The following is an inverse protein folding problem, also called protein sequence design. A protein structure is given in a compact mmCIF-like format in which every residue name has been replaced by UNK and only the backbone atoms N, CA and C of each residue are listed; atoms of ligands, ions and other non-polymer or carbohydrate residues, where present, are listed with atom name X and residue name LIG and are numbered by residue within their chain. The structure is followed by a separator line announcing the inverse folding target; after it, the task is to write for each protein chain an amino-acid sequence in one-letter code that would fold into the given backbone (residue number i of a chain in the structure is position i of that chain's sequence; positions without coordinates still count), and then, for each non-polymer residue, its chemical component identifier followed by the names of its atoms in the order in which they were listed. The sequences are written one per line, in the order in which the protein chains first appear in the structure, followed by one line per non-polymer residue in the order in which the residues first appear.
data_IF_110336954008
#
_entry.id   IF_110336954008
#
_cell.length_a   1.000
_cell.length_b   1.000
_cell.length_c   1.000
_cell.angle_alpha   90.00
_cell.angle_beta   90.00
_cell.angle_gamma   90.00
#
_symmetry.space_group_name_H-M   'P 1'
#
loop_
_entity.id
_entity.type
_entity.pdbx_description
1 polymer ?
#
# COMPACT_ATOMS: atom_id res chain seq x y z
N UNK A 1 -10.37 -32.55 -4.26
CA UNK A 1 -9.20 -33.81 -4.02
C UNK A 1 -7.84 -32.70 -2.98
N UNK A 2 -7.55 -32.81 -2.25
CA UNK A 2 -6.90 -32.30 -1.04
C UNK A 2 -5.28 -32.45 -1.97
N UNK A 3 -4.42 -31.55 -2.02
CA UNK A 3 -2.90 -30.88 -2.30
C UNK A 3 -1.94 -30.45 -1.77
N UNK A 4 -1.07 -30.97 -1.54
CA UNK A 4 0.15 -30.54 -0.55
C UNK A 4 0.60 -29.21 -1.31
N UNK A 5 0.72 -28.72 -0.57
CA UNK A 5 1.43 -27.22 -1.20
C UNK A 5 2.26 -26.73 -0.19
N UNK A 6 3.18 -25.73 -0.33
CA UNK A 6 4.26 -25.01 0.25
C UNK A 6 3.54 -23.64 1.20
N UNK A 7 4.05 -23.00 1.91
CA UNK A 7 3.57 -21.50 2.35
C UNK A 7 4.37 -21.36 3.40
N UNK A 8 4.60 -19.83 3.91
CA UNK A 8 5.17 -19.13 4.57
C UNK A 8 4.69 -19.08 6.01
N UNK A 9 4.90 -20.33 6.76
CA UNK A 9 3.54 -20.27 8.10
C UNK A 9 4.64 -19.12 9.13
N UNK A 10 3.86 -18.03 9.88
CA UNK A 10 4.69 -17.74 11.44
C UNK A 10 4.20 -18.37 12.16
N UNK A 11 4.21 -18.32 13.54
CA UNK A 11 4.02 -19.17 14.25
C UNK A 11 4.66 -18.37 16.12
N UNK A 12 4.24 -18.25 17.17
CA UNK A 12 4.04 -17.71 18.51
C UNK A 12 4.21 -19.02 19.21
N UNK A 13 4.80 -19.94 19.65
CA UNK A 13 4.89 -20.81 20.28
C UNK A 13 5.57 -20.13 21.36
N UNK A 14 4.79 -20.44 22.71
CA UNK A 14 5.58 -20.10 24.52
C UNK A 14 6.27 -18.29 24.23
N UNK A 15 5.63 -17.71 23.24
CA UNK A 15 6.15 -16.76 22.91
C UNK A 15 7.20 -16.45 22.35
N UNK A 16 8.05 -17.59 21.87
CA UNK A 16 8.98 -17.78 20.83
C UNK A 16 8.44 -17.92 19.34
N UNK A 17 8.75 -16.55 18.85
CA UNK A 17 7.81 -15.85 17.36
C UNK A 17 9.04 -16.98 16.23
N UNK A 18 8.49 -17.92 15.41
CA UNK A 18 9.27 -18.09 14.33
C UNK A 18 8.80 -18.01 13.00
N UNK A 19 9.08 -18.04 12.20
CA UNK A 19 8.85 -18.23 10.39
C UNK A 19 9.61 -19.32 9.62
N UNK A 20 8.69 -19.97 8.91
CA UNK A 20 9.47 -21.50 8.30
C UNK A 20 8.92 -21.24 6.97
N UNK A 21 8.88 -22.18 5.97
CA UNK A 21 8.25 -22.59 4.93
C UNK A 21 7.94 -23.96 5.51
N UNK A 22 6.63 -24.41 5.72
CA UNK A 22 5.92 -25.60 5.24
C UNK A 22 4.96 -26.15 4.92
N UNK A 23 4.93 -27.56 4.62
CA UNK A 23 3.77 -28.05 3.81
C UNK A 23 2.70 -27.76 4.44
N UNK A 24 2.04 -27.58 3.39
CA UNK A 24 0.08 -27.20 4.19
C UNK A 24 -0.22 -28.34 3.59
N UNK A 25 -1.96 -28.60 3.28
CA UNK A 25 -3.20 -29.07 2.79
C UNK A 25 -3.90 -28.19 2.08
N UNK A 26 -4.49 -28.33 0.98
CA UNK A 26 -5.71 -27.63 0.82
C UNK A 26 -6.70 -27.55 1.65
N UNK A 27 -6.84 -28.19 2.75
CA UNK A 27 -7.99 -28.77 3.47
C UNK A 27 -7.85 -28.35 4.79
N UNK A 28 -6.36 -27.41 5.17
CA UNK A 28 -6.34 -26.83 6.23
C UNK A 28 -6.43 -25.29 6.09
N UNK A 29 -7.17 -25.20 4.91
CA UNK A 29 -7.25 -23.96 4.68
C UNK A 29 -9.14 -24.17 4.61
N UNK A 30 -9.26 -23.27 5.98
CA UNK A 30 -10.91 -23.29 6.14
C UNK A 30 -11.71 -22.32 6.03
N UNK A 31 -11.51 -20.79 5.74
CA UNK A 31 -12.03 -19.46 5.64
C UNK A 31 -11.89 -19.28 4.03
N UNK A 32 -12.93 -19.01 3.36
CA UNK A 32 -13.52 -18.75 2.11
C UNK A 32 -14.12 -20.03 1.20
N UNK A 33 -14.61 -19.29 0.86
CA UNK A 33 -15.72 -20.55 -0.99
C UNK A 33 -15.21 -20.17 -2.04
N UNK A 34 -13.66 -20.05 -2.20
CA UNK A 34 -12.87 -20.07 -3.31
C UNK A 34 -11.62 -20.16 -3.10
N UNK A 35 -11.15 -21.23 -3.85
CA UNK A 35 -9.97 -21.67 -3.49
C UNK A 35 -8.89 -21.06 -4.81
N UNK A 36 -7.34 -20.32 -4.94
CA UNK A 36 -6.93 -20.01 -5.94
C UNK A 36 -5.73 -20.45 -5.90
N UNK A 37 -5.09 -20.90 -6.59
CA UNK A 37 -3.69 -21.35 -7.03
C UNK A 37 -2.78 -19.41 -7.33
N UNK A 38 -2.13 -19.43 -6.05
CA UNK A 38 -1.37 -18.30 -6.27
C UNK A 38 -0.23 -18.46 -7.34
N UNK A 39 -0.07 -17.47 -8.14
CA UNK A 39 0.76 -16.90 -9.23
C UNK A 39 1.85 -16.32 -8.47
N UNK A 40 1.69 -15.40 -7.50
CA UNK A 40 2.37 -13.88 -7.75
C UNK A 40 1.85 -13.32 -6.39
N UNK A 41 2.30 -12.78 -5.38
CA UNK A 41 2.39 -12.25 -4.47
C UNK A 41 3.08 -11.06 -4.49
N UNK A 42 2.90 -9.52 -3.75
CA UNK A 42 3.87 -8.71 -3.45
C UNK A 42 4.29 -8.37 -2.19
N UNK A 43 5.19 -7.97 -1.89
CA UNK A 43 5.77 -7.50 -0.46
C UNK A 43 5.42 -6.05 0.11
N UNK A 44 4.68 -5.90 0.92
CA UNK A 44 4.26 -4.91 1.56
C UNK A 44 5.01 -4.66 2.64
N UNK A 45 4.81 -3.29 3.22
CA UNK A 45 5.45 -2.58 4.80
C UNK A 45 4.96 -3.52 5.86
N UNK A 46 3.56 -3.72 5.47
CA UNK A 46 3.08 -4.71 6.73
C UNK A 46 3.30 -6.16 6.58
N UNK A 47 3.82 -6.47 5.66
CA UNK A 47 3.68 -7.57 5.71
C UNK A 47 5.28 -8.16 6.40
N UNK A 48 6.24 -6.95 5.98
CA UNK A 48 7.56 -7.22 6.83
C UNK A 48 7.44 -7.10 8.39
N UNK A 49 6.13 -6.19 8.90
CA UNK A 49 6.30 -6.23 10.47
C UNK A 49 5.24 -7.47 10.91
N UNK A 50 4.83 -7.80 9.76
CA UNK A 50 4.17 -9.53 10.70
C UNK A 50 5.01 -10.08 10.29
N UNK A 51 5.80 -10.27 9.09
CA UNK A 51 7.40 -11.53 9.39
C UNK A 51 8.08 -11.17 10.50
N UNK A 52 8.11 -10.34 11.06
CA UNK A 52 9.30 -9.77 12.07
C UNK A 52 8.40 -9.26 13.03
N UNK A 53 7.53 -10.27 14.07
CA UNK A 53 7.15 -10.95 15.19
C UNK A 53 5.68 -10.11 15.41
N UNK A 54 4.98 -11.07 14.40
CA UNK A 54 3.44 -10.63 14.12
C UNK A 54 2.65 -9.37 14.05
N UNK A 55 3.86 -8.82 14.80
CA UNK A 55 3.73 -6.96 14.47
C UNK A 55 2.37 -6.48 15.23
N UNK A 56 1.95 -7.48 16.43
CA UNK A 56 0.56 -6.98 17.49
C UNK A 56 -0.65 -7.27 16.40
N UNK A 57 -0.14 -7.89 15.01
CA UNK A 57 -1.02 -7.73 13.77
C UNK A 57 -2.05 -8.75 13.91
N UNK A 58 -1.49 -9.72 13.75
CA UNK A 58 -1.85 -11.65 13.80
C UNK A 58 -2.10 -11.76 14.87
N UNK A 59 -3.62 -11.98 15.45
CA UNK A 59 -3.73 -12.68 16.85
C UNK A 59 -3.65 -14.10 17.19
N UNK A 60 -3.86 -14.73 15.68
CA UNK A 60 -4.10 -16.45 16.03
C UNK A 60 -2.99 -16.91 15.28
N UNK A 61 -2.24 -17.79 16.06
CA UNK A 61 -1.35 -18.47 15.69
C UNK A 61 -1.39 -20.30 15.07
N UNK A 62 -0.93 -20.53 14.34
CA UNK A 62 -0.05 -20.67 13.11
C UNK A 62 -0.94 -19.80 12.36
N UNK A 63 0.02 -19.07 11.20
CA UNK A 63 -0.75 -18.32 10.43
C UNK A 63 0.18 -17.84 9.31
N UNK A 64 -0.84 -17.74 8.07
CA UNK A 64 0.54 -17.63 6.76
C UNK A 64 -0.41 -16.24 6.27
N UNK A 65 1.42 -15.10 6.21
CA UNK A 65 0.97 -14.14 5.76
C UNK A 65 0.41 -13.19 4.12
N UNK A 66 0.98 -12.42 3.89
CA UNK A 66 0.60 -12.12 2.38
C UNK A 66 -0.50 -11.33 2.28
N UNK A 67 -0.36 -9.68 2.42
CA UNK A 67 -1.78 -9.40 2.17
C UNK A 67 -2.31 -8.84 0.95
N UNK A 68 -1.97 -8.95 -0.22
CA UNK A 68 -2.41 -9.15 -1.46
C UNK A 68 -1.99 -10.80 -2.38
N UNK A 69 -2.45 -11.40 -3.51
CA UNK A 69 -1.92 -12.11 -3.96
C UNK A 69 -2.99 -11.91 -5.55
N UNK A 70 -1.80 -12.73 -6.66
CA UNK A 70 -2.91 -12.53 -7.89
C UNK A 70 -2.79 -14.22 -8.43
N UNK A 71 -3.98 -15.16 -8.54
CA UNK A 71 -3.77 -16.40 -9.31
C UNK A 71 -5.03 -16.66 -9.62
N UNK A 72 -4.73 -17.74 -10.18
CA UNK A 72 -5.98 -18.49 -11.13
C UNK A 72 -7.10 -19.23 -10.04
N UNK A 73 -8.20 -19.54 -10.45
CA UNK A 73 -9.05 -20.25 -9.58
C UNK A 73 -9.01 -21.61 -9.85
N UNK A 74 -9.01 -22.55 -9.09
CA UNK A 74 -8.86 -23.55 -8.88
C UNK A 74 -10.09 -24.40 -8.81
N UNK A 75 -11.13 -24.03 -7.24
CA UNK A 75 -12.44 -24.28 -7.44
C UNK A 75 -13.22 -23.17 -6.61
N UNK A 76 -14.49 -23.08 -7.27
CA UNK A 76 -15.35 -21.91 -6.64
C UNK A 76 -16.72 -22.56 -6.43
N UNK A 77 -17.49 -21.91 -4.77
CA UNK A 77 -18.46 -22.10 -4.61
C UNK A 77 -19.64 -21.10 -4.81
N UNK A 78 -19.10 -19.78 -5.62
CA UNK A 78 -19.47 -18.52 -5.99
C UNK A 78 -19.85 -18.61 -7.78
N UNK A 79 -20.93 -18.87 -8.06
CA UNK A 79 -21.03 -18.68 -9.94
C UNK A 79 -20.30 -17.23 -10.46
N UNK A 80 -20.41 -16.48 -9.68
CA UNK A 80 -19.21 -15.33 -10.64
C UNK A 80 -17.66 -15.82 -10.42
N UNK A 81 -17.48 -16.94 -9.86
CA UNK A 81 -15.99 -17.47 -9.88
C UNK A 81 -16.21 -19.01 -11.02
N UNK A 82 -14.96 -19.46 -12.17
CA UNK A 82 -15.27 -20.34 -12.68
C UNK A 82 -13.50 -20.98 -12.41
N UNK A 83 -13.12 -21.79 -12.69
CA UNK A 83 -12.18 -22.92 -12.50
C UNK A 83 -11.76 -22.08 -14.18
N UNK A 84 -10.08 -21.57 -13.96
CA UNK A 84 -9.72 -20.53 -14.66
C UNK A 84 -9.02 -19.73 -14.73
N UNK A 85 -10.52 -18.76 -13.92
CA UNK A 85 -10.25 -17.18 -13.82
C UNK A 85 -9.13 -16.54 -13.14
N UNK A 86 -8.89 -15.73 -13.93
CA UNK A 86 -7.39 -14.97 -12.96
C UNK A 86 -8.12 -14.22 -12.01
N UNK A 87 -7.88 -13.80 -11.02
CA UNK A 87 -7.95 -12.83 -10.22
C UNK A 87 -7.18 -12.37 -9.78
N UNK A 88 -7.69 -10.93 -8.65
CA UNK A 88 -6.35 -10.23 -7.93
C UNK A 88 -7.22 -9.86 -6.44
N UNK A 89 -6.09 -9.88 -5.66
CA UNK A 89 -6.72 -9.78 -4.18
C UNK A 89 -5.77 -8.93 -3.14
N UNK A 90 -6.47 -7.58 -3.11
CA UNK A 90 -6.06 -6.70 -1.70
C UNK A 90 -6.69 -6.32 -0.78
N UNK A 91 -6.04 -6.57 0.17
CA UNK A 91 -7.13 -5.59 1.22
C UNK A 91 -8.01 -6.84 2.10
N UNK A 92 -8.93 -6.94 2.31
CA UNK A 92 -9.86 -7.27 3.31
C UNK A 92 -9.40 -8.18 4.35
N UNK A 93 -8.44 -7.70 5.06
CA UNK A 93 -7.56 -8.24 6.27
C UNK A 93 -6.71 -9.60 5.82
N UNK A 94 -6.75 -9.68 4.80
CA UNK A 94 -6.24 -11.10 4.01
C UNK A 94 -4.47 -11.20 4.47
N UNK A 95 -3.56 -11.86 5.12
CA UNK A 95 -2.71 -11.81 5.17
C UNK A 95 -2.33 -11.45 6.94
N UNK A 96 -3.92 -11.19 7.57
CA UNK A 96 -3.77 -10.05 9.08
C UNK A 96 -4.77 -11.17 10.01
N UNK A 97 -6.08 -11.67 9.31
CA UNK A 97 -6.74 -11.87 10.04
C UNK A 97 -7.10 -13.12 9.58
N UNK A 98 -7.44 -13.00 7.82
CA UNK A 98 -7.15 -14.83 6.83
C UNK A 98 -5.82 -14.68 6.74
N UNK A 99 -6.00 -16.33 6.45
CA UNK A 99 -4.42 -16.67 5.30
C UNK A 99 -4.90 -16.05 4.04
N UNK A 100 -3.21 -16.00 4.01
CA UNK A 100 -2.71 -14.73 3.34
C UNK A 100 -1.95 -15.43 1.90
N UNK A 101 -1.33 -14.30 0.97
CA UNK A 101 -1.07 -15.10 0.11
C UNK A 101 0.57 -15.32 -0.38
N UNK A 102 1.50 -15.41 0.98
CA UNK A 102 2.51 -16.37 1.14
C UNK A 102 2.62 -17.76 0.85
N UNK A 103 1.65 -17.72 0.04
CA UNK A 103 1.59 -19.06 -0.38
C UNK A 103 1.28 -19.45 -1.39
N UNK A 104 1.32 -21.25 -1.82
CA UNK A 104 0.72 -21.70 -2.97
C UNK A 104 -0.61 -21.95 -3.69
N UNK A 105 -1.52 -21.75 -2.64
CA UNK A 105 -2.68 -22.22 -2.52
C UNK A 105 -3.12 -20.82 -1.17
N UNK A 106 -4.22 -20.19 -1.81
CA UNK A 106 -5.53 -19.13 -0.59
C UNK A 106 -6.46 -19.70 -0.97
N UNK A 107 -7.35 -19.58 0.16
CA UNK A 107 -9.10 -19.91 0.28
C UNK A 107 -9.59 -18.87 0.72
N UNK A 108 -10.57 -18.28 0.04
CA UNK A 108 -10.90 -16.67 0.65
C UNK A 108 -12.56 -16.23 0.06
N UNK A 109 -13.19 -15.47 0.73
CA UNK A 109 -14.48 -15.01 0.10
C UNK A 109 -14.41 -14.86 -0.65
N UNK A 110 -15.09 -15.31 -1.65
CA UNK A 110 -15.25 -14.39 -3.65
C UNK A 110 -15.41 -12.96 -3.32
N UNK A 111 -16.16 -12.46 -2.24
CA UNK A 111 -16.16 -11.16 -1.66
C UNK A 111 -14.99 -9.73 -2.03
N UNK A 112 -13.82 -10.78 -1.62
CA UNK A 112 -12.57 -10.51 -2.00
C UNK A 112 -12.07 -10.38 -3.27
N UNK A 113 -11.87 -10.71 -4.24
CA UNK A 113 -12.06 -10.89 -5.41
C UNK A 113 -12.35 -10.32 -6.04
N UNK A 114 -11.58 -9.96 -7.16
CA UNK A 114 -11.90 -8.78 -8.29
C UNK A 114 -11.03 -9.69 -9.74
N UNK A 115 -11.96 -10.00 -10.79
CA UNK A 115 -11.78 -10.60 -11.74
C UNK A 115 -10.36 -9.95 -11.95
N UNK A 116 -9.22 -10.67 -12.59
CA UNK A 116 -8.11 -9.49 -13.72
C UNK A 116 -8.50 -9.43 -14.56
N UNK A 117 -8.18 -8.08 -15.01
CA UNK A 117 -8.19 -7.58 -16.37
C UNK A 117 -7.61 -8.44 -17.71
N UNK A 118 -8.01 -8.71 -18.55
CA UNK A 118 -7.52 -9.62 -19.84
C UNK A 118 -5.82 -9.20 -20.36
N UNK A 119 -5.88 -7.83 -20.16
CA UNK A 119 -4.28 -7.57 -20.96
C UNK A 119 -3.76 -6.94 -19.78
N UNK A 120 -4.02 -7.11 -18.21
CA UNK A 120 -2.99 -7.02 -16.70
C UNK A 120 -2.59 -8.95 -16.76
N UNK A 121 -1.29 -9.06 -17.04
CA UNK A 121 -0.82 -10.30 -16.23
C UNK A 121 -0.83 -10.61 -14.83
N UNK A 122 -1.06 -11.86 -14.80
CA UNK A 122 -0.95 -12.10 -13.00
C UNK A 122 0.14 -11.68 -12.35
N UNK A 123 1.75 -11.54 -13.12
CA UNK A 123 2.83 -11.09 -12.43
C UNK A 123 2.51 -8.96 -12.90
N UNK A 124 2.16 -8.71 -13.74
CA UNK A 124 1.87 -7.12 -13.49
C UNK A 124 0.91 -6.50 -12.61
N UNK A 125 0.10 -7.40 -11.92
CA UNK A 125 -1.20 -7.46 -11.39
C UNK A 125 -0.51 -7.26 -9.88
N UNK A 126 0.46 -7.97 -9.54
CA UNK A 126 1.62 -7.75 -8.37
C UNK A 126 2.85 -6.95 -8.30
N UNK A 127 3.12 -6.42 -9.49
CA UNK A 127 3.90 -5.23 -9.79
C UNK A 127 2.85 -3.87 -8.80
N UNK A 128 2.28 -3.70 -9.67
CA UNK A 128 1.01 -2.85 -8.52
C UNK A 128 0.75 -2.95 -7.64
N UNK A 129 0.06 -4.50 -7.08
CA UNK A 129 0.00 -4.92 -5.84
C UNK A 129 -1.07 -4.06 -4.83
N UNK A 130 -1.02 -4.02 -3.10
CA UNK A 130 -1.20 -3.08 -2.54
C UNK A 130 -0.88 -1.78 -2.43
N UNK A 131 0.38 -1.43 -3.13
CA UNK A 131 1.29 -0.38 -3.50
C UNK A 131 0.52 0.28 -4.30
N UNK A 132 0.34 -0.14 -5.66
CA UNK A 132 -0.39 0.29 -6.63
C UNK A 132 -1.46 1.25 -6.67
N UNK A 133 -2.71 0.07 -5.92
CA UNK A 133 -4.40 0.37 -5.23
C UNK A 133 -4.25 1.55 -4.29
N UNK A 134 -3.36 1.91 -4.07
CA UNK A 134 -2.84 2.97 -2.09
C UNK A 134 -2.23 4.06 -3.20
N UNK A 135 -1.02 4.17 -4.31
CA UNK A 135 -0.98 5.09 -4.80
C UNK A 135 -2.29 5.51 -5.77
N UNK A 136 -3.12 4.48 -6.21
CA UNK A 136 -3.99 5.51 -6.92
C UNK A 136 -5.28 6.30 -6.67
N UNK A 137 -5.45 4.83 -5.15
CA UNK A 137 -6.58 5.75 -4.52
C UNK A 137 -6.10 7.03 -4.13
N UNK A 138 -5.10 7.66 -3.56
CA UNK A 138 -4.66 9.14 -3.00
C UNK A 138 -3.92 9.88 -4.23
N UNK A 139 -3.64 9.69 -5.56
CA UNK A 139 -3.69 10.56 -6.71
C UNK A 139 -4.85 11.09 -7.05
N UNK A 140 -5.74 9.75 -7.13
CA UNK A 140 -7.49 10.26 -7.35
C UNK A 140 -8.49 10.93 -6.44
N UNK A 141 -7.88 10.96 -5.10
CA UNK A 141 -8.09 11.61 -3.79
C UNK A 141 -8.10 13.57 -4.43
N UNK A 142 -6.70 13.40 -4.66
CA UNK A 142 -5.62 14.85 -5.26
C UNK A 142 -6.96 15.79 -6.27
N UNK A 143 -6.72 14.33 -7.28
CA UNK A 143 -8.18 14.89 -8.66
C UNK A 143 -9.12 15.20 -8.19
N UNK A 144 -10.04 14.57 -7.57
CA UNK A 144 -11.22 14.56 -7.22
C UNK A 144 -11.68 15.98 -6.25
N UNK A 145 -10.15 16.17 -5.51
CA UNK A 145 -10.64 17.20 -5.06
C UNK A 145 -11.01 18.53 -5.76
N UNK A 146 -9.77 18.43 -6.72
CA UNK A 146 -9.30 20.00 -7.78
C UNK A 146 -10.45 19.89 -8.86
N UNK A 147 -11.61 18.54 -8.79
CA UNK A 147 -12.48 18.96 -9.87
C UNK A 147 -13.93 19.94 -8.99
N UNK A 148 -13.96 19.45 -7.62
CA UNK A 148 -14.89 19.92 -6.57
C UNK A 148 -14.41 20.96 -6.13
N UNK A 149 -13.29 21.88 -5.98
CA UNK A 149 -13.17 23.32 -5.96
C UNK A 149 -13.03 24.39 -7.27
N UNK A 150 -14.06 24.55 -7.62
CA UNK A 150 -14.18 25.41 -9.01
C UNK A 150 -13.12 26.72 -9.03
N UNK A 151 -12.30 26.61 -9.71
CA UNK A 151 -10.94 27.44 -9.69
C UNK A 151 -10.23 27.58 -9.49
N UNK A 152 -9.94 26.22 -8.10
CA UNK A 152 -8.57 25.92 -7.52
C UNK A 152 -7.75 25.16 -8.70
N UNK A 153 -6.62 25.15 -9.28
CA UNK A 153 -5.54 24.21 -9.44
C UNK A 153 -4.70 23.46 -8.95
N UNK A 154 -4.49 22.09 -8.80
CA UNK A 154 -3.70 21.98 -7.99
C UNK A 154 -2.46 21.95 -9.03
N UNK A 155 -1.59 22.15 -8.31
CA UNK A 155 -0.20 21.73 -9.39
C UNK A 155 0.99 21.61 -8.89
N UNK A 156 1.86 21.54 -7.46
CA UNK A 156 2.66 20.93 -7.11
C UNK A 156 2.32 20.14 -5.51
N UNK A 157 2.82 18.85 -6.05
CA UNK A 157 2.25 17.83 -5.48
C UNK A 157 3.44 17.39 -4.67
N UNK A 158 3.50 17.18 -3.68
CA UNK A 158 4.81 16.64 -2.94
C UNK A 158 4.12 14.94 -2.66
N UNK A 159 5.41 14.13 -2.69
CA UNK A 159 5.22 12.65 -2.78
C UNK A 159 6.25 12.08 -1.27
N UNK A 160 6.00 11.74 -0.93
CA UNK A 160 7.27 11.15 0.73
C UNK A 160 7.26 9.68 0.31
N UNK A 161 8.76 9.67 0.67
CA UNK A 161 8.98 7.69 0.70
C UNK A 161 8.68 7.56 -0.94
N UNK A 162 9.37 8.50 -1.75
CA UNK A 162 9.00 8.45 -3.13
C UNK A 162 9.74 7.13 -4.04
N UNK A 163 10.51 6.63 -3.35
CA UNK A 163 11.20 5.29 -3.42
C UNK A 163 10.99 3.89 -3.25
N UNK A 164 9.90 4.08 -2.31
CA UNK A 164 8.89 2.97 -1.49
C UNK A 164 7.69 2.41 -2.94
N UNK A 165 7.08 1.38 -2.75
CA UNK A 165 5.77 0.98 -3.42
C UNK A 165 4.94 1.91 -4.01
N UNK A 166 4.60 2.61 -3.03
CA UNK A 166 4.02 3.76 -3.07
C UNK A 166 3.80 4.52 -3.61
N UNK A 167 4.94 5.36 -3.37
CA UNK A 167 5.55 6.49 -3.13
C UNK A 167 6.07 6.38 -5.21
N UNK A 168 6.68 5.68 -5.26
CA UNK A 168 7.37 5.45 -6.63
C UNK A 168 6.10 5.42 -7.69
N UNK A 169 4.91 4.51 -7.83
CA UNK A 169 3.78 4.78 -8.68
C UNK A 169 2.90 5.87 -8.63
N UNK A 170 3.01 6.39 -7.37
CA UNK A 170 2.36 8.22 -7.04
C UNK A 170 3.04 9.05 -7.97
N UNK A 171 4.30 8.70 -7.89
CA UNK A 171 5.44 9.70 -8.78
C UNK A 171 4.77 10.13 -10.41
N UNK A 172 4.90 8.43 -10.63
CA UNK A 172 4.49 8.23 -12.13
C UNK A 172 3.01 8.70 -12.50
N UNK A 173 2.47 8.21 -11.82
CA UNK A 173 0.06 8.58 -11.85
C UNK A 173 0.79 10.08 -11.89
N UNK A 174 0.84 10.49 -10.65
CA UNK A 174 0.40 11.70 -10.40
C UNK A 174 1.35 12.90 -11.58
N UNK A 175 2.24 12.37 -12.14
CA UNK A 175 3.31 13.12 -13.83
C UNK A 175 2.48 12.75 -14.92
N UNK A 176 1.86 11.70 -14.82
CA UNK A 176 0.90 11.37 -15.90
C UNK A 176 -0.27 12.37 -15.80
N UNK A 177 -0.51 12.73 -14.93
CA UNK A 177 -1.63 12.88 -14.44
C UNK A 177 -1.77 14.96 -14.79
N UNK A 178 -0.64 14.92 -15.07
CA UNK A 178 0.12 16.67 -15.13
C UNK A 178 0.53 17.76 -14.08
N UNK A 179 0.46 16.82 -13.34
CA UNK A 179 1.11 17.57 -11.52
C UNK A 179 2.75 17.87 -11.96
N UNK A 180 3.20 18.84 -11.35
CA UNK A 180 4.50 19.24 -10.84
C UNK A 180 4.60 18.54 -9.20
N UNK A 181 5.26 16.95 -9.73
CA UNK A 181 5.44 15.96 -8.35
C UNK A 181 6.69 16.40 -8.04
N UNK A 182 7.05 16.63 -6.62
CA UNK A 182 8.03 16.89 -5.60
C UNK A 182 8.30 15.39 -5.07
N UNK A 183 9.72 14.87 -5.43
CA UNK A 183 9.90 13.55 -4.70
C UNK A 183 10.72 13.92 -3.32
N UNK A 184 10.15 13.04 -2.36
CA UNK A 184 10.83 13.21 -1.20
C UNK A 184 11.64 11.89 -0.79
N UNK A 185 12.89 11.58 -0.46
CA UNK A 185 13.72 10.21 -0.10
C UNK A 185 14.49 10.96 0.73
N UNK A 186 15.30 9.83 1.07
CA UNK A 186 16.51 9.72 2.07
C UNK A 186 17.62 8.72 0.90
N UNK A 187 17.36 8.62 -0.18
CA UNK A 187 18.55 7.76 -0.93
C UNK A 187 18.63 8.19 -1.91
N UNK A 188 19.96 8.69 -1.87
CA UNK A 188 20.49 9.96 -3.10
C UNK A 188 20.71 9.11 -4.25
N UNK A 189 21.22 8.19 -4.05
CA UNK A 189 21.63 7.33 -5.44
C UNK A 189 20.23 6.74 -5.82
N UNK A 190 19.30 7.19 -5.98
CA UNK A 190 17.86 7.17 -6.64
C UNK A 190 17.17 7.92 -7.21
N UNK A 191 18.24 9.34 -7.20
CA UNK A 191 18.00 10.75 -8.23
C UNK A 191 17.06 10.03 -9.32
N UNK A 192 18.11 9.24 -10.48
CA UNK A 192 17.92 9.31 -11.46
C UNK A 192 16.36 8.54 -11.91
N UNK A 193 16.34 7.25 -11.11
CA UNK A 193 15.31 6.89 -11.02
C UNK A 193 14.05 7.53 -11.10
N UNK A 194 14.24 8.27 -10.11
CA UNK A 194 12.58 9.09 -9.63
C UNK A 194 12.51 10.72 -10.81
N UNK A 195 14.10 10.80 -11.56
CA UNK A 195 13.85 11.70 -12.45
C UNK A 195 12.88 11.07 -13.84
N UNK A 196 13.15 9.53 -13.88
CA UNK A 196 12.45 8.58 -14.91
C UNK A 196 11.19 8.85 -14.92
N UNK A 197 10.93 8.32 -13.44
CA UNK A 197 9.82 8.36 -13.07
C UNK A 197 8.66 9.64 -13.34
N UNK A 198 9.29 10.94 -13.54
CA UNK A 198 8.80 12.33 -13.81
C UNK A 198 9.11 12.99 -12.93
N UNK A 199 9.62 12.38 -11.61
CA UNK A 199 9.93 13.76 -10.80
C UNK A 199 10.33 15.07 -10.88
N UNK A 200 9.65 16.38 -10.83
CA UNK A 200 10.21 18.00 -11.10
C UNK A 200 11.64 17.85 -10.09
N UNK A 201 11.17 17.79 -9.17
CA UNK A 201 12.03 18.29 -7.89
C UNK A 201 12.36 16.89 -7.41
N UNK A 202 13.64 16.40 -6.81
CA UNK A 202 14.00 15.72 -5.75
C UNK A 202 14.34 16.08 -4.57
N UNK A 203 13.67 16.45 -3.18
CA UNK A 203 14.28 16.86 -1.83
C UNK A 203 14.43 15.55 -1.27
N UNK A 204 15.56 16.17 -0.12
CA UNK A 204 15.95 15.58 0.57
C UNK A 204 15.16 15.32 2.29
N UNK A 205 14.84 14.27 2.30
CA UNK A 205 13.91 13.74 3.85
C UNK A 205 14.12 14.37 4.63
N UNK A 206 15.79 15.32 4.72
CA UNK A 206 16.09 15.92 6.15
C UNK A 206 15.42 17.28 6.18
N UNK A 207 15.03 17.48 5.00
CA UNK A 207 14.25 18.68 4.98
C UNK A 207 13.03 18.92 5.26
N UNK A 208 12.69 17.64 5.96
CA UNK A 208 11.14 17.01 6.47
C UNK A 208 10.90 16.99 7.98
N UNK A 209 12.22 16.92 8.63
CA UNK A 209 12.93 16.56 9.85
C UNK A 209 12.65 17.74 10.72
N UNK A 210 12.69 17.52 12.14
CA UNK A 210 13.13 18.53 12.97
C UNK A 210 11.74 19.47 13.45
N UNK A 211 11.87 19.95 14.14
CA UNK A 211 11.12 21.12 14.48
C UNK A 211 10.14 21.95 13.90
N UNK A 212 8.44 21.78 13.57
CA UNK A 212 7.77 22.16 12.86
C UNK A 212 6.72 23.39 13.78
N UNK A 213 6.81 24.64 12.98
CA UNK A 213 6.10 25.90 13.38
C UNK A 213 4.72 25.63 13.21
N UNK A 214 3.62 26.09 14.23
CA UNK A 214 2.05 25.13 13.94
C UNK A 214 1.60 25.65 12.51
N UNK A 215 2.06 27.13 11.75
CA UNK A 215 1.88 27.19 9.86
C UNK A 215 3.16 27.35 9.55
N UNK A 216 3.66 27.43 8.27
CA UNK A 216 4.40 27.44 7.95
C UNK A 216 4.09 28.14 6.49
N UNK A 217 5.11 28.66 5.57
CA UNK A 217 4.59 28.89 4.00
C UNK A 217 4.36 27.60 3.41
N UNK A 218 2.86 28.03 3.17
CA UNK A 218 2.06 26.87 2.32
C UNK A 218 3.01 26.96 1.27
N UNK A 219 3.29 25.78 0.45
CA UNK A 219 3.86 25.19 -0.43
C UNK A 219 3.23 24.39 -1.65
N UNK A 220 2.47 23.54 -1.10
CA UNK A 220 1.96 22.19 -1.11
C UNK A 220 0.69 22.24 -1.62
N UNK A 221 -0.20 22.18 -3.07
CA UNK A 221 -1.40 21.58 -3.49
C UNK A 221 -1.87 20.95 -3.18
N UNK A 222 -1.00 19.81 -3.47
CA UNK A 222 -1.48 18.43 -2.65
C UNK A 222 0.04 17.37 -2.51
N UNK A 223 -0.45 16.13 -1.26
CA UNK A 223 0.39 15.39 -1.33
C UNK A 223 0.20 14.15 -0.95
N UNK A 224 1.01 13.12 -1.17
CA UNK A 224 0.86 11.78 -0.94
C UNK A 224 1.95 11.31 0.29
N UNK A 225 1.30 10.89 1.21
CA UNK A 225 2.95 11.27 2.11
C UNK A 225 2.68 9.22 2.92
N UNK A 226 3.94 9.01 2.86
CA UNK A 226 3.76 7.47 3.35
C UNK A 226 4.60 7.20 4.19
N UNK A 227 5.02 8.41 4.85
CA UNK A 227 6.13 8.52 6.19
C UNK A 227 5.59 8.94 7.46
N UNK A 228 4.48 9.41 7.48
CA UNK A 228 3.60 9.42 9.08
C UNK A 228 4.85 10.65 9.48
N UNK A 229 4.47 10.67 10.84
CA UNK A 229 5.61 11.42 11.88
C UNK A 229 5.80 12.43 11.62
N UNK A 230 7.28 12.90 12.13
CA UNK A 230 7.46 14.29 12.09
C UNK A 230 7.27 15.08 10.34
N UNK A 231 7.50 14.23 9.49
CA UNK A 231 7.37 14.38 8.68
C UNK A 231 6.27 15.02 8.12
N UNK A 232 5.23 14.49 8.13
CA UNK A 232 3.44 14.65 7.47
C UNK A 232 3.42 15.62 8.71
N UNK A 233 3.92 15.75 10.35
CA UNK A 233 3.47 17.20 11.12
C UNK A 233 4.42 18.64 10.38
N UNK A 234 5.04 18.56 9.84
CA UNK A 234 5.53 19.70 9.03
C UNK A 234 5.24 20.09 7.71
N UNK A 235 4.47 18.93 6.90
CA UNK A 235 4.00 18.89 6.03
C UNK A 235 2.61 19.64 5.72
N UNK A 236 1.88 19.10 6.86
CA UNK A 236 0.42 19.49 7.44
C UNK A 236 1.01 20.97 7.32
N UNK A 237 1.76 21.82 7.70
CA UNK A 237 2.00 23.01 8.07
C UNK A 237 2.26 23.91 6.65
N UNK A 238 2.73 23.42 6.08
CA UNK A 238 3.41 23.58 4.60
C UNK A 238 2.05 23.44 3.48
N UNK A 239 0.88 22.83 3.94
CA UNK A 239 -0.17 22.61 2.73
C UNK A 239 -0.69 23.83 2.56
N UNK A 240 -0.70 24.36 1.22
CA UNK A 240 -1.79 25.25 1.19
C UNK A 240 -2.95 25.42 1.48
N UNK A 241 -3.55 26.61 1.30
CA UNK A 241 -5.07 26.62 1.70
C UNK A 241 -5.92 25.40 0.57
N UNK A 242 -7.03 24.58 0.98
CA UNK A 242 -7.29 23.73 0.60
C UNK A 242 -6.41 22.88 0.01
N UNK A 243 -5.38 22.78 -0.11
CA UNK A 243 -4.82 21.75 -0.12
C UNK A 243 -5.50 20.45 0.65
N UNK A 244 -4.59 18.95 -0.33
CA UNK A 244 -5.01 18.23 0.27
C UNK A 244 -3.87 16.78 0.66
N UNK A 245 -3.88 15.91 1.77
CA UNK A 245 -2.80 15.55 2.35
C UNK A 245 -3.65 14.28 2.08
N UNK A 246 -3.12 13.18 1.45
CA UNK A 246 -3.33 11.48 1.37
C UNK A 246 -2.44 11.12 2.19
N UNK A 247 -2.14 11.19 3.27
CA UNK A 247 -2.06 10.32 4.19
C UNK A 247 -2.09 8.89 3.78
N UNK A 248 -1.44 7.58 3.93
CA UNK A 248 -1.13 6.77 3.58
C UNK A 248 -0.22 5.47 4.19
N UNK A 249 0.97 6.04 4.80
CA UNK A 249 1.94 5.16 5.34
C UNK A 249 1.75 6.06 6.92
N UNK A 250 2.99 4.96 7.72
CA UNK A 250 3.63 5.87 8.41
C UNK A 250 5.05 4.95 9.03
N UNK A 251 6.12 4.91 8.16
CA UNK A 251 7.40 4.34 8.19
C UNK A 251 8.08 5.06 8.55
N UNK A 252 8.10 5.95 9.14
CA UNK A 252 8.95 7.04 10.06
C UNK A 252 8.03 7.25 11.43
N UNK A 253 6.86 7.34 11.62
CA UNK A 253 6.59 7.12 12.79
C UNK A 253 4.41 7.08 12.42
N UNK A 254 3.77 6.82 13.83
CA UNK A 254 2.47 6.70 13.83
C UNK A 254 2.08 8.42 14.60
N UNK A 255 2.99 9.14 15.44
CA UNK A 255 2.51 10.06 16.26
C UNK A 255 2.93 11.31 15.13
N UNK A 256 1.87 12.11 15.01
CA UNK A 256 1.60 13.63 14.80
C UNK A 256 2.02 14.47 16.18
N UNK A 257 3.00 15.14 16.11
CA UNK A 257 2.41 16.76 16.64
C UNK A 257 2.05 17.92 16.53
N UNK A 258 0.95 17.72 16.21
CA UNK A 258 0.15 18.95 15.26
C UNK A 258 -0.99 19.57 15.98
N UNK A 259 -1.64 20.82 15.64
CA UNK A 259 -2.47 21.19 16.36
C UNK A 259 -3.94 21.44 15.01
N UNK A 260 -4.79 22.01 15.42
CA UNK A 260 -6.16 22.55 14.85
C UNK A 260 -6.12 23.11 14.00
N UNK A 261 -4.60 24.42 14.19
CA UNK A 261 -4.70 25.54 13.04
C UNK A 261 -4.18 24.61 11.48
N UNK A 262 -3.50 24.17 11.29
CA UNK A 262 -3.32 23.76 9.80
C UNK A 262 -4.57 23.20 8.92
N UNK A 263 -5.59 22.45 10.05
CA UNK A 263 -7.02 22.45 9.73
C UNK A 263 -8.19 23.39 9.13
N UNK A 264 -8.41 24.48 10.73
CA UNK A 264 -9.10 24.99 10.13
C UNK A 264 -9.07 26.86 9.28
N UNK A 265 -7.57 26.55 9.43
CA UNK A 265 -6.88 27.71 8.78
C UNK A 265 -7.17 27.83 6.96
N UNK A 266 -6.47 26.70 6.85
CA UNK A 266 -6.25 26.06 5.52
C UNK A 266 -7.51 25.00 5.13
N UNK A 267 -8.07 24.44 5.45
CA UNK A 267 -9.58 23.83 4.92
C UNK A 267 -9.23 22.41 5.01
#
# INVERSE_FOLDING_TARGET
MTQNFKAIVIDNQNEKFSRAIKDLKTSDLKDGNVLVKVDYSSLNFKDALILNNGGKIVRKFPFVPGIDFSGTVETSEDQKFKKGDRVILTGFRVGEAYFGGFSQYAKVNSEFLVKAPEKLSNKHSMMLGTAGLTALLCSFAIKAKEELLLGSKVKDVLVTGATGGVGSIAVMVLTKMGYNVHAVTGKQDKKDYLTQLGAKNILDRKEFSGESKLLEKGVWDGVVDTVGGESLTKILAQTNPNGIVAACGNAGGIKINTNVMPFIIRG
#
